data_IF_166931672218
#
_entry.id   IF_166931672218
#
_cell.length_a   1.000
_cell.length_b   1.000
_cell.length_c   1.000
_cell.angle_alpha   90.00
_cell.angle_beta   90.00
_cell.angle_gamma   90.00
#
_symmetry.space_group_name_H-M   'P 1'
#
loop_
_entity.id
_entity.type
_entity.pdbx_description
1 polymer ?
#
# COMPACT_ATOMS: atom_id res chain seq x y z
N UNK A 1 7.12 3.80 1.63
CA UNK A 1 8.02 3.16 2.60
C UNK A 1 7.80 3.06 4.08
N UNK A 2 7.50 4.19 4.78
CA UNK A 2 6.95 4.36 6.60
C UNK A 2 6.15 3.14 6.71
N UNK A 3 5.41 3.21 6.36
CA UNK A 3 4.07 1.83 6.58
C UNK A 3 4.91 0.63 6.16
N UNK A 4 5.93 0.41 5.85
CA UNK A 4 6.80 -1.05 5.68
C UNK A 4 7.64 -1.16 6.28
N UNK A 5 8.59 0.33 6.67
CA UNK A 5 9.82 0.37 7.56
C UNK A 5 9.65 0.63 8.49
N UNK A 6 8.29 0.95 9.25
CA UNK A 6 8.35 0.91 10.59
C UNK A 6 7.55 -0.25 11.54
N UNK A 7 7.92 -0.83 12.33
CA UNK A 7 7.25 -1.95 12.91
C UNK A 7 5.85 -2.27 13.63
N UNK A 8 5.45 -1.08 14.01
CA UNK A 8 4.38 -0.34 14.34
C UNK A 8 3.30 0.19 13.57
N UNK A 9 3.51 0.74 12.33
CA UNK A 9 2.42 1.19 11.40
C UNK A 9 2.24 -0.01 10.65
N UNK A 10 3.67 -1.39 10.16
CA UNK A 10 3.11 -2.37 9.38
C UNK A 10 2.31 -3.26 10.24
N UNK A 11 2.19 -3.15 11.47
CA UNK A 11 0.95 -3.76 11.98
C UNK A 11 -0.58 -3.44 11.81
N UNK A 12 -0.56 -2.41 11.50
CA UNK A 12 -1.74 -2.07 11.10
C UNK A 12 -1.90 -1.90 9.30
N UNK A 13 -1.02 -1.70 8.52
CA UNK A 13 -0.42 -1.99 7.12
C UNK A 13 -0.52 -3.28 6.48
N UNK A 14 -0.57 -4.17 7.40
CA UNK A 14 -0.40 -5.71 6.93
C UNK A 14 -1.87 -6.15 6.44
N UNK A 15 -2.86 -5.77 7.04
CA UNK A 15 -4.14 -6.10 6.50
C UNK A 15 -4.61 -5.51 5.23
N UNK A 16 -4.06 -4.58 4.69
CA UNK A 16 -4.47 -4.01 3.07
C UNK A 16 -3.43 -5.01 2.62
N UNK A 17 -1.97 -5.24 2.76
CA UNK A 17 -1.30 -6.25 2.04
C UNK A 17 -2.01 -7.89 2.45
N UNK A 18 -3.14 -8.37 3.12
CA UNK A 18 -3.48 -9.13 3.24
C UNK A 18 -4.67 -9.87 1.87
N UNK A 19 -4.32 -9.51 1.08
CA UNK A 19 -5.10 -9.68 -0.31
C UNK A 19 -4.12 -11.04 -0.83
N UNK A 20 -5.02 -11.67 -1.64
CA UNK A 20 -4.63 -12.76 -1.99
C UNK A 20 -4.86 -12.69 -3.59
N UNK A 21 -5.45 -11.90 -4.07
CA UNK A 21 -5.77 -11.52 -5.15
C UNK A 21 -5.85 -9.90 -5.63
N UNK A 22 -5.59 -9.43 -6.79
CA UNK A 22 -5.65 -7.58 -6.84
C UNK A 22 -7.19 -7.47 -7.50
N UNK A 23 -8.12 -6.72 -6.50
CA UNK A 23 -9.47 -5.90 -6.84
C UNK A 23 -9.28 -4.43 -6.30
N UNK A 24 -10.03 -3.94 -6.95
CA UNK A 24 -10.30 -2.64 -6.44
C UNK A 24 -11.27 -2.70 -5.11
N UNK A 25 -11.74 -3.56 -4.32
CA UNK A 25 -11.89 -3.45 -3.15
C UNK A 25 -10.58 -3.87 -2.27
N UNK A 26 -9.93 -4.60 -2.88
CA UNK A 26 -8.75 -4.82 -2.10
C UNK A 26 -8.01 -3.62 -1.74
N UNK A 27 -8.25 -2.15 -2.38
CA UNK A 27 -7.68 -0.76 -2.19
C UNK A 27 -8.09 -0.40 -1.11
N UNK A 28 -9.51 -0.90 0.03
CA UNK A 28 -10.05 -0.35 1.07
C UNK A 28 -10.09 -0.80 1.84
N UNK A 29 -9.12 -2.31 2.05
CA UNK A 29 -8.65 -3.46 3.28
C UNK A 29 -7.92 -2.86 4.23
N UNK A 30 -8.14 -1.42 4.67
CA UNK A 30 -7.22 -1.10 5.74
C UNK A 30 -8.12 -1.27 7.36
N UNK A 31 -7.32 -0.77 8.18
CA UNK A 31 -7.09 -1.25 9.76
C UNK A 31 -8.00 0.51 9.81
N UNK A 32 -9.19 0.30 10.71
CA UNK A 32 -9.37 1.70 10.90
C UNK A 32 -8.72 2.48 11.65
N UNK A 33 -8.02 2.11 12.80
CA UNK A 33 -7.29 2.90 13.05
C UNK A 33 -5.86 3.87 12.59
N UNK A 34 -5.59 3.12 11.13
CA UNK A 34 -4.52 3.53 10.15
C UNK A 34 -5.44 4.35 9.21
N UNK A 35 -6.79 4.33 9.04
CA UNK A 35 -7.43 5.15 8.72
C UNK A 35 -7.66 7.38 9.30
N UNK A 36 -7.56 6.46 10.30
CA UNK A 36 -8.18 7.75 10.92
C UNK A 36 -6.68 8.33 11.03
N UNK A 37 -5.70 8.06 12.08
CA UNK A 37 -4.12 8.45 12.21
C UNK A 37 -3.57 8.81 10.81
N UNK A 38 -3.52 8.18 9.45
CA UNK A 38 -2.96 8.54 8.62
C UNK A 38 -3.62 9.75 7.79
N UNK A 39 -5.22 9.61 7.99
CA UNK A 39 -5.58 10.85 7.08
C UNK A 39 -5.58 12.24 7.79
N UNK A 40 -6.03 11.56 8.87
CA UNK A 40 -6.11 12.79 10.28
C UNK A 40 -4.36 13.58 9.86
N UNK A 41 -3.36 12.97 9.96
CA UNK A 41 -2.00 13.46 9.71
C UNK A 41 -1.97 14.07 8.39
N UNK A 42 -2.66 13.50 7.26
CA UNK A 42 -2.31 14.26 5.83
C UNK A 42 -3.28 15.61 5.46
N UNK A 43 -4.75 15.78 6.32
CA UNK A 43 -5.71 16.45 5.92
C UNK A 43 -5.81 17.34 7.21
N UNK A 44 -5.39 17.14 8.12
CA UNK A 44 -5.63 18.15 9.06
C UNK A 44 -4.76 19.32 8.73
N UNK A 45 -3.81 19.20 8.67
CA UNK A 45 -2.45 20.37 8.13
C UNK A 45 -3.00 21.39 7.00
N UNK A 46 -4.20 20.31 6.45
CA UNK A 46 -4.20 21.05 4.83
C UNK A 46 -5.49 21.86 5.16
N UNK A 47 -6.56 21.56 6.61
CA UNK A 47 -7.75 22.34 6.34
C UNK A 47 -6.91 23.76 7.58
N UNK A 48 -6.09 23.37 8.45
CA UNK A 48 -5.20 24.79 9.33
C UNK A 48 -4.99 25.63 8.06
N UNK A 49 -4.61 25.21 6.87
CA UNK A 49 -3.89 26.17 6.30
C UNK A 49 -5.20 26.63 4.99
N UNK A 50 -5.89 26.50 5.46
CA UNK A 50 -6.87 27.13 4.73
C UNK A 50 -7.34 26.78 3.70
N UNK A 51 -6.90 25.55 2.99
CA UNK A 51 -7.17 24.96 1.80
C UNK A 51 -8.58 24.93 1.56
N UNK A 52 -9.05 25.68 0.06
CA UNK A 52 -10.34 25.38 -0.34
C UNK A 52 -11.08 24.04 -0.28
N UNK A 53 -12.49 23.60 0.09
CA UNK A 53 -13.21 22.92 0.12
C UNK A 53 -12.81 21.90 -1.03
N UNK A 54 -13.33 22.77 -1.97
CA UNK A 54 -13.73 21.80 -3.69
C UNK A 54 -12.53 22.19 -4.08
N UNK A 55 -11.22 22.35 -3.68
CA UNK A 55 -10.03 21.81 -4.04
C UNK A 55 -9.34 20.24 -3.62
N UNK A 56 -10.02 20.42 -1.85
CA UNK A 56 -9.85 19.40 -1.27
C UNK A 56 -10.77 17.88 -2.10
N UNK A 57 -11.59 18.20 -2.23
CA UNK A 57 -12.98 17.47 -2.91
C UNK A 57 -12.25 16.93 -4.23
N UNK A 58 -11.88 18.10 -5.00
CA UNK A 58 -11.49 17.55 -6.56
C UNK A 58 -10.15 16.52 -6.01
N UNK A 59 -9.13 16.95 -5.09
CA UNK A 59 -8.02 16.14 -4.92
C UNK A 59 -8.17 14.79 -4.26
N UNK A 60 -8.91 14.71 -3.29
CA UNK A 60 -9.91 14.15 -2.86
C UNK A 60 -9.94 12.21 -3.40
N UNK A 61 -11.00 13.29 -4.69
CA UNK A 61 -11.84 12.47 -5.52
C UNK A 61 -10.59 11.77 -6.51
N UNK A 62 -9.59 12.32 -7.13
CA UNK A 62 -8.51 12.06 -7.99
C UNK A 62 -7.88 10.70 -6.87
N UNK A 63 -7.53 10.65 -5.90
CA UNK A 63 -6.80 9.73 -5.07
C UNK A 63 -7.53 8.70 -4.62
N UNK A 64 -8.92 9.01 -5.08
CA UNK A 64 -9.99 7.58 -5.05
C UNK A 64 -9.60 6.87 -5.99
N UNK A 65 -9.86 7.71 -7.08
CA UNK A 65 -9.94 6.51 -8.42
C UNK A 65 -8.86 6.40 -8.75
N UNK A 66 -7.06 6.97 -8.68
CA UNK A 66 -5.76 6.39 -8.89
C UNK A 66 -5.42 5.50 -8.19
N UNK A 67 -6.04 5.53 -6.25
CA UNK A 67 -5.57 4.13 -5.68
C UNK A 67 -6.25 2.97 -6.35
N UNK A 68 -7.99 3.14 -6.56
CA UNK A 68 -8.53 2.12 -6.88
C UNK A 68 -7.80 1.39 -8.12
N UNK A 69 -7.87 2.67 -9.32
CA UNK A 69 -6.96 2.20 -10.64
C UNK A 69 -5.71 1.69 -9.93
N UNK A 70 -4.38 1.02 -9.41
CA UNK A 70 -3.85 0.73 -9.03
C UNK A 70 -3.90 -0.29 -8.25
N UNK A 71 -5.17 -0.55 -7.89
CA UNK A 71 -5.68 -1.82 -7.40
C UNK A 71 -6.73 -2.64 -8.05
N UNK A 72 -6.67 -2.62 -9.27
CA UNK A 72 -6.74 -3.07 -10.27
C UNK A 72 -6.33 -4.46 -10.89
N UNK A 73 -7.02 -5.77 -11.49
CA UNK A 73 -6.56 -6.66 -11.98
C UNK A 73 -6.01 -6.01 -13.98
N UNK A 74 -5.91 -5.15 -14.08
CA UNK A 74 -5.61 -4.45 -14.89
C UNK A 74 -4.33 -4.52 -15.58
N UNK A 75 -4.05 -5.15 -17.09
CA UNK A 75 -2.98 -5.33 -17.88
C UNK A 75 -2.52 -3.71 -18.34
N UNK A 76 -2.01 -2.87 -17.45
CA UNK A 76 -2.14 -0.99 -17.41
C UNK A 76 -0.41 -0.40 -17.11
N UNK A 77 0.51 -0.44 -17.90
CA UNK A 77 1.76 -0.47 -17.87
C UNK A 77 2.49 1.08 -17.83
N UNK A 78 1.02 1.74 -18.53
CA UNK A 78 1.91 3.06 -18.91
C UNK A 78 2.95 3.64 -19.72
N UNK A 79 3.70 2.75 -20.32
CA UNK A 79 5.21 2.98 -20.76
C UNK A 79 6.35 3.71 -20.29
N UNK A 80 6.42 4.93 -21.19
CA UNK A 80 7.08 5.50 -20.48
C UNK A 80 6.26 6.57 -19.33
N UNK A 81 5.42 6.80 -19.50
CA UNK A 81 4.43 7.22 -18.01
C UNK A 81 5.17 6.89 -16.90
N UNK A 82 5.52 5.85 -16.64
CA UNK A 82 5.68 4.84 -15.62
C UNK A 82 7.05 5.57 -14.75
N UNK A 83 7.55 6.24 -14.85
CA UNK A 83 8.73 6.71 -14.43
C UNK A 83 8.41 8.16 -13.37
N UNK A 84 6.97 8.17 -13.70
CA UNK A 84 6.46 9.36 -12.93
C UNK A 84 4.65 8.81 -12.18
N UNK A 85 4.17 8.04 -13.08
CA UNK A 85 3.13 7.50 -12.41
C UNK A 85 3.37 6.25 -11.98
N UNK A 86 2.30 5.77 -11.06
CA UNK A 86 2.34 4.48 -10.43
C UNK A 86 1.35 3.48 -11.24
N UNK A 87 1.62 2.36 -11.99
CA UNK A 87 0.10 1.98 -12.79
C UNK A 87 -0.37 0.46 -11.85
N UNK A 88 -1.40 -0.42 -12.16
CA UNK A 88 -1.63 -1.57 -11.59
C UNK A 88 -0.57 -2.13 -11.88
N UNK A 89 0.37 -2.41 -13.15
CA UNK A 89 1.15 -3.14 -13.25
C UNK A 89 2.50 -3.35 -12.20
N UNK A 90 2.67 -1.81 -11.80
CA UNK A 90 3.72 -1.55 -11.05
C UNK A 90 2.96 -1.80 -9.74
N UNK A 91 2.21 -1.34 -9.04
CA UNK A 91 1.59 -1.45 -7.72
C UNK A 91 1.44 -2.62 -7.61
N UNK A 92 0.92 -3.79 -8.53
CA UNK A 92 0.95 -5.35 -7.95
C UNK A 92 1.91 -5.90 -7.06
N UNK A 93 2.99 -5.59 -7.99
CA UNK A 93 4.44 -5.96 -7.20
C UNK A 93 4.43 -5.03 -5.37
N UNK A 94 3.84 -3.87 -5.30
CA UNK A 94 4.00 -3.97 -3.47
C UNK A 94 3.57 -4.60 -3.15
N UNK A 95 2.45 -5.82 -3.21
CA UNK A 95 1.39 -6.52 -2.69
C UNK A 95 2.48 -8.09 -2.61
N UNK A 96 3.62 -8.03 -3.54
CA UNK A 96 4.15 -9.49 -3.47
C UNK A 96 4.43 -9.68 -2.22
N UNK A 97 4.20 -11.34 -2.09
CA UNK A 97 4.05 -11.92 -0.67
C UNK A 97 6.25 -12.50 -0.42
N UNK A 98 6.90 -12.04 -1.66
CA UNK A 98 8.25 -12.02 -1.37
C UNK A 98 8.68 -10.75 -1.96
N UNK A 99 8.69 -9.79 -0.61
CA UNK A 99 9.35 -8.68 -0.72
C UNK A 99 10.84 -8.33 -1.47
N UNK A 100 10.83 -7.43 -2.19
CA UNK A 100 11.90 -6.74 -3.47
C UNK A 100 13.02 -5.99 -2.53
N UNK A 101 13.89 -6.55 -1.84
CA UNK A 101 14.12 -5.83 -0.90
C UNK A 101 14.23 -5.97 0.45
N UNK A 102 14.23 -4.87 1.39
CA UNK A 102 13.98 -5.49 3.06
C UNK A 102 12.57 -4.95 3.10
N UNK A 103 11.98 -4.09 2.47
CA UNK A 103 10.79 -3.72 3.01
C UNK A 103 9.77 -3.77 1.78
N UNK A 104 9.77 -3.88 0.50
CA UNK A 104 9.54 -4.64 -1.02
C UNK A 104 9.75 -3.15 -1.78
N UNK A 105 8.86 -3.00 -2.76
CA UNK A 105 8.74 -2.36 -3.91
C UNK A 105 7.78 -1.43 -4.17
N UNK A 106 7.70 -0.57 -5.19
CA UNK A 106 6.51 0.56 -5.70
C UNK A 106 5.78 1.38 -4.38
N UNK A 107 6.59 1.78 -3.72
CA UNK A 107 5.62 2.54 -2.65
C UNK A 107 4.81 3.94 -2.80
N UNK A 108 5.05 4.31 -3.70
CA UNK A 108 4.17 5.37 -4.05
C UNK A 108 2.89 5.21 -5.10
N UNK A 109 1.70 5.58 -4.19
CA UNK A 109 0.41 4.95 -5.10
C UNK A 109 0.26 5.86 -6.15
N UNK A 110 0.82 7.11 -6.33
CA UNK A 110 0.39 8.24 -7.27
C UNK A 110 1.85 8.30 -8.34
N UNK A 111 2.63 8.69 -7.58
CA UNK A 111 3.65 8.94 -8.07
C UNK A 111 5.54 7.74 -8.09
N UNK A 112 5.24 7.37 -8.74
CA UNK A 112 6.22 6.15 -9.00
C UNK A 112 7.79 6.78 -9.44
N UNK A 113 7.47 8.02 -9.69
CA UNK A 113 8.62 8.75 -9.83
C UNK A 113 10.26 8.99 -8.26
N UNK A 114 9.17 8.98 -7.12
CA UNK A 114 10.21 8.76 -5.97
C UNK A 114 10.43 7.39 -5.81
N UNK A 115 9.92 6.34 -6.02
CA UNK A 115 10.19 5.22 -6.44
C UNK A 115 11.82 5.11 -6.60
N UNK A 116 12.08 5.59 -8.52
CA UNK A 116 12.38 5.62 -9.17
C UNK A 116 14.09 6.22 -9.06
N UNK A 117 13.70 7.47 -7.78
CA UNK A 117 14.68 8.42 -7.14
C UNK A 117 15.40 7.44 -6.14
N UNK A 118 14.69 6.82 -5.14
CA UNK A 118 14.99 6.16 -4.28
C UNK A 118 15.31 4.60 -4.76
N UNK A 119 15.63 3.99 -5.88
CA UNK A 119 15.59 2.55 -6.37
C UNK A 119 14.91 2.23 -6.08
N UNK A 120 13.49 1.89 -5.31
CA UNK A 120 12.57 0.63 -4.76
C UNK A 120 11.71 0.73 -6.38
N UNK A 121 11.86 1.40 -7.10
CA UNK A 121 11.12 0.93 -8.50
C UNK A 121 11.02 -0.52 -9.11
N UNK A 122 10.00 -1.31 -9.48
CA UNK A 122 10.10 -2.69 -9.53
C UNK A 122 9.40 -3.06 -10.37
N UNK A 123 9.57 -3.13 -11.79
CA UNK A 123 8.78 -3.57 -13.25
C UNK A 123 9.41 -4.81 -13.85
N UNK A 124 9.16 -5.95 -13.46
CA UNK A 124 9.79 -7.01 -14.45
C UNK A 124 9.15 -6.99 -16.13
N UNK A 125 9.56 -7.32 -17.08
CA UNK A 125 9.26 -7.18 -18.43
C UNK A 125 8.25 -8.57 -18.50
N UNK A 126 8.18 -9.51 -18.12
CA UNK A 126 7.28 -10.95 -17.65
C UNK A 126 7.84 -11.52 -16.50
N UNK A 127 6.78 -12.19 -15.94
CA UNK A 127 5.66 -11.90 -15.68
C UNK A 127 5.42 -10.68 -15.11
N UNK A 128 3.99 -10.07 -15.85
CA UNK A 128 3.49 -8.62 -14.70
C UNK A 128 2.63 -8.69 -13.50
N UNK A 129 2.49 -9.79 -12.99
CA UNK A 129 2.14 -10.02 -11.83
C UNK A 129 3.21 -11.22 -10.87
N UNK A 130 3.81 -10.59 -9.52
CA UNK A 130 4.12 -12.35 -8.62
C UNK A 130 3.06 -13.08 -8.32
N UNK A 131 4.32 -14.19 -8.38
CA UNK A 131 3.66 -15.68 -8.03
C UNK A 131 2.70 -15.73 -6.84
N UNK A 132 2.32 -14.99 -6.02
CA UNK A 132 1.72 -14.86 -4.47
C UNK A 132 1.31 -13.80 -4.28
N UNK A 133 0.16 -13.02 -3.80
CA UNK A 133 -0.01 -11.79 -3.18
C UNK A 133 0.44 -12.07 -1.78
N UNK A 134 0.58 -11.17 -1.22
CA UNK A 134 0.24 -11.41 0.58
C UNK A 134 1.10 -10.95 0.93
N UNK A 135 1.54 -11.23 2.45
CA UNK A 135 2.80 -11.09 3.64
C UNK A 135 2.95 -12.28 4.00
N UNK A 136 4.02 -12.85 4.76
CA UNK A 136 4.71 -13.61 5.21
C UNK A 136 3.83 -14.01 6.45
N UNK A 137 3.53 -14.88 6.91
CA UNK A 137 2.57 -15.46 7.97
C UNK A 137 1.04 -14.54 8.23
N UNK A 138 0.62 -14.55 7.34
CA UNK A 138 -0.71 -13.97 7.00
C UNK A 138 -1.78 -15.72 7.26
N UNK A 139 -1.34 -16.87 6.96
CA UNK A 139 -2.06 -17.40 7.09
C UNK A 139 -2.03 -17.69 8.64
N UNK A 140 -1.48 -17.30 9.91
CA UNK A 140 -2.15 -17.01 10.86
C UNK A 140 -3.01 -15.94 11.72
N UNK A 141 -3.14 -15.14 10.75
CA UNK A 141 -4.43 -13.87 11.21
C UNK A 141 -6.07 -14.52 11.54
N UNK A 142 -6.18 -14.13 12.70
CA UNK A 142 -7.52 -14.90 12.67
C UNK A 142 -8.43 -14.78 11.89
N UNK A 143 -9.54 -16.04 11.58
CA UNK A 143 -10.30 -15.45 10.29
C UNK A 143 -11.98 -13.99 11.17
N UNK A 144 -11.83 -14.43 12.20
CA UNK A 144 -12.96 -13.69 13.54
C UNK A 144 -12.70 -12.06 13.49
N UNK A 145 -13.22 -10.84 12.80
CA UNK A 145 -13.22 -9.54 12.42
C UNK A 145 -12.75 -9.15 13.47
N UNK A 146 -12.99 -9.61 14.82
CA UNK A 146 -12.53 -8.61 16.14
C UNK A 146 -11.31 -8.78 16.17
N UNK A 147 -11.03 -10.01 16.29
CA UNK A 147 -9.27 -10.17 16.29
C UNK A 147 -8.70 -9.91 15.44
N UNK A 148 -9.03 -9.91 13.73
CA UNK A 148 -8.46 -8.32 13.27
C UNK A 148 -8.30 -6.78 13.41
N UNK A 149 -9.42 -6.59 13.96
CA UNK A 149 -9.49 -5.61 14.76
C UNK A 149 -8.62 -5.49 16.12
N UNK A 150 -8.17 -5.88 16.78
CA UNK A 150 -7.44 -5.75 18.31
C UNK A 150 -6.11 -6.35 17.93
N UNK A 151 -6.00 -7.02 16.96
CA UNK A 151 -4.43 -7.62 17.11
C UNK A 151 -3.37 -6.58 16.63
N UNK A 152 -3.34 -5.60 15.58
CA UNK A 152 -2.56 -4.90 15.59
C UNK A 152 -1.94 -4.25 16.99
N UNK A 153 -2.72 -3.91 18.34
CA UNK A 153 -2.45 -3.09 19.30
C UNK A 153 -1.81 -4.47 20.40
N UNK A 154 -2.03 -5.35 19.80
CA UNK A 154 -1.51 -6.77 20.86
C UNK A 154 -0.28 -7.86 20.44
N UNK A 155 0.01 -7.91 19.23
CA UNK A 155 0.52 -8.66 18.30
C UNK A 155 2.11 -7.54 18.46
N UNK A 156 3.22 -7.75 19.18
CA UNK A 156 5.11 -6.77 19.27
C UNK A 156 5.23 -7.87 18.29
N UNK A 157 4.48 -8.43 17.55
CA UNK A 157 6.13 -9.09 16.71
C UNK A 157 6.18 -8.05 15.39
N UNK A 158 7.68 -8.01 15.23
CA UNK A 158 8.09 -7.49 13.90
C UNK A 158 7.89 -7.95 12.37
N UNK A 159 7.76 -6.88 11.63
CA UNK A 159 6.84 -7.95 10.44
C UNK A 159 8.02 -8.99 9.77
N UNK A 160 7.40 -9.51 9.56
CA UNK A 160 7.72 -10.96 8.33
C UNK A 160 8.56 -10.46 7.73
N UNK A 161 9.93 -11.09 7.16
CA UNK A 161 10.86 -10.44 6.38
C UNK A 161 12.06 -9.72 7.29
N UNK A 162 11.63 -9.18 8.74
CA UNK A 162 13.12 -8.82 9.05
C UNK A 162 13.84 -9.94 9.95
N UNK A 163 13.60 -11.19 9.79
CA UNK A 163 14.16 -12.27 10.48
C UNK A 163 15.16 -13.08 9.37
N UNK A 164 16.39 -11.62 8.71
CA UNK A 164 17.41 -12.44 8.10
C UNK A 164 18.79 -11.34 8.52
N UNK A 165 19.14 -11.78 8.95
CA UNK A 165 20.72 -11.56 9.43
C UNK A 165 21.28 -9.78 9.58
#
# INVERSE_FOLDING_TARGET
YGMHGIPVLWRFHRLHHSIRTMDFIGNWRFHCAEIVVYRGVKYLPLHVLGVDFRAWLIYWGFLLVFGALNHSNLNVNWGPLRYVLNSPCMHIWHHDKAPRGRFGANFGVVFSFWDWLFGTAHMPADPLQPEQLGFQGQERLPENLWWRLFLPFLDSRPPAGHDVG
#
